data_IF_148398145610
#
_entry.id   IF_148398145610
#
_cell.length_a   1.000
_cell.length_b   1.000
_cell.length_c   1.000
_cell.angle_alpha   90.00
_cell.angle_beta   90.00
_cell.angle_gamma   90.00
#
_symmetry.space_group_name_H-M   'P 1'
#
loop_
_entity.id
_entity.type
_entity.pdbx_description
1 polymer ?
#
# COMPACT_ATOMS: atom_id res chain seq x y z
N UNK A 1 -30.53 18.09 -6.07
CA UNK A 1 -29.29 16.99 -6.54
C UNK A 1 -28.96 16.87 -7.90
N UNK A 2 -29.76 17.29 -8.67
CA UNK A 2 -29.32 16.63 -10.41
C UNK A 2 -28.29 17.85 -10.98
N UNK A 3 -28.10 19.37 -10.43
CA UNK A 3 -27.89 20.24 -11.21
C UNK A 3 -26.45 20.32 -10.66
N UNK A 4 -25.86 19.42 -9.74
CA UNK A 4 -24.23 19.02 -9.97
C UNK A 4 -23.59 17.69 -10.93
N UNK A 5 -24.16 17.00 -11.37
CA UNK A 5 -24.27 16.10 -12.08
C UNK A 5 -24.24 16.54 -13.46
N UNK A 6 -24.96 17.56 -13.90
CA UNK A 6 -24.75 18.54 -15.36
C UNK A 6 -23.68 19.05 -15.56
N UNK A 7 -23.30 19.63 -14.09
CA UNK A 7 -21.90 20.53 -14.38
C UNK A 7 -20.73 19.77 -14.55
N UNK A 8 -20.88 18.72 -13.82
CA UNK A 8 -20.01 17.54 -13.87
C UNK A 8 -19.86 17.19 -15.47
N UNK A 9 -20.69 16.87 -16.52
CA UNK A 9 -20.85 16.52 -17.70
C UNK A 9 -20.23 17.36 -18.31
N UNK A 10 -21.10 18.86 -18.82
CA UNK A 10 -20.31 20.07 -19.14
C UNK A 10 -18.79 20.10 -18.88
N UNK A 11 -17.86 20.34 -17.88
CA UNK A 11 -16.66 20.10 -17.94
C UNK A 11 -15.71 18.99 -18.49
N UNK A 12 -16.60 18.04 -18.12
CA UNK A 12 -16.00 16.92 -19.26
C UNK A 12 -16.16 16.96 -21.26
N UNK A 13 -17.06 17.92 -20.90
CA UNK A 13 -17.00 18.02 -22.79
C UNK A 13 -16.06 19.40 -23.45
N UNK A 14 -16.04 20.19 -22.40
CA UNK A 14 -15.38 21.23 -22.52
C UNK A 14 -13.73 21.25 -22.51
N UNK A 15 -13.49 19.52 -21.95
CA UNK A 15 -11.74 19.63 -21.86
C UNK A 15 -11.91 18.02 -23.00
N UNK A 16 -12.48 17.44 -23.55
CA UNK A 16 -12.33 16.77 -24.65
C UNK A 16 -11.88 17.35 -26.40
N UNK A 17 -13.27 18.53 -26.23
CA UNK A 17 -13.26 19.46 -27.43
C UNK A 17 -12.04 20.60 -27.42
N UNK A 18 -11.31 20.54 -25.98
CA UNK A 18 -10.12 21.25 -25.87
C UNK A 18 -8.58 20.24 -26.45
N UNK A 19 -8.67 18.64 -26.38
CA UNK A 19 -7.76 17.69 -26.72
C UNK A 19 -8.00 17.59 -28.04
N UNK A 20 -9.51 17.53 -28.96
CA UNK A 20 -9.72 17.52 -29.62
C UNK A 20 -9.24 18.26 -30.95
N UNK A 21 -9.54 19.94 -30.19
CA UNK A 21 -9.10 21.08 -30.99
C UNK A 21 -7.26 21.48 -31.71
N UNK A 22 -6.82 19.99 -31.02
CA UNK A 22 -4.95 20.08 -31.75
C UNK A 22 -4.55 20.99 -32.11
N UNK A 23 -3.79 22.10 -31.06
CA UNK A 23 -2.90 22.80 -31.18
C UNK A 23 -1.71 22.39 -32.47
N UNK A 24 -2.10 23.22 -33.41
CA UNK A 24 -1.27 22.68 -34.34
C UNK A 24 0.65 22.75 -33.82
N UNK A 25 0.87 21.57 -33.54
CA UNK A 25 2.49 21.70 -33.17
C UNK A 25 3.00 22.28 -35.02
N UNK A 26 4.10 23.25 -34.44
CA UNK A 26 5.07 23.36 -36.03
C UNK A 26 5.80 22.38 -36.37
N UNK A 27 5.62 21.80 -37.45
CA UNK A 27 6.55 20.94 -38.12
C UNK A 27 7.88 21.17 -38.50
N UNK A 28 8.82 20.44 -37.29
CA UNK A 28 10.19 20.89 -37.15
C UNK A 28 10.86 20.59 -35.58
N UNK A 29 9.95 20.38 -35.08
CA UNK A 29 10.31 19.99 -33.66
C UNK A 29 10.83 18.71 -33.92
N UNK A 30 11.79 18.39 -33.32
CA UNK A 30 12.61 16.91 -32.83
C UNK A 30 12.30 16.83 -32.22
N UNK A 31 11.15 15.27 -31.31
CA UNK A 31 11.53 15.20 -29.81
C UNK A 31 12.32 14.93 -29.10
N UNK A 32 13.05 16.27 -28.61
CA UNK A 32 13.85 16.58 -28.02
C UNK A 32 13.50 15.74 -26.99
N UNK A 33 14.24 14.80 -26.24
CA UNK A 33 13.98 13.66 -25.00
C UNK A 33 13.15 14.05 -24.14
N UNK A 34 12.04 13.18 -23.83
CA UNK A 34 11.61 13.51 -22.75
C UNK A 34 12.00 14.22 -22.04
N UNK A 35 11.62 15.52 -21.41
CA UNK A 35 12.35 16.33 -20.30
C UNK A 35 12.07 15.36 -19.15
N UNK A 36 12.70 15.08 -18.45
CA UNK A 36 12.66 14.63 -17.06
C UNK A 36 11.85 15.80 -15.98
N UNK A 37 11.02 16.68 -16.54
CA UNK A 37 10.14 17.26 -15.82
C UNK A 37 9.98 16.90 -14.42
N UNK A 38 10.54 17.13 -13.39
CA UNK A 38 10.00 17.00 -12.00
C UNK A 38 8.53 16.99 -11.68
N UNK A 39 7.68 16.00 -11.95
CA UNK A 39 7.07 15.91 -11.87
C UNK A 39 6.29 16.23 -10.37
N UNK A 40 5.69 17.04 -9.55
CA UNK A 40 5.42 17.42 -8.63
C UNK A 40 4.68 16.34 -8.03
N UNK A 41 4.49 15.30 -7.56
CA UNK A 41 3.34 14.61 -6.66
C UNK A 41 1.90 14.54 -7.03
N UNK A 42 1.34 14.10 -7.57
CA UNK A 42 -0.07 14.78 -7.18
C UNK A 42 -0.65 14.48 -5.86
N UNK A 43 -1.87 15.37 -5.35
CA UNK A 43 -2.16 15.37 -3.88
C UNK A 43 -2.99 13.84 -3.79
N UNK A 44 -3.10 13.24 -4.59
CA UNK A 44 -3.39 11.33 -5.08
C UNK A 44 -2.61 10.99 -4.49
N UNK A 45 -1.51 10.99 -4.73
CA UNK A 45 0.09 10.01 -4.47
C UNK A 45 0.10 9.98 -3.30
N UNK A 46 0.67 11.33 -3.05
CA UNK A 46 0.97 11.70 -1.43
C UNK A 46 -0.96 10.78 -0.70
N UNK A 47 -1.67 11.27 -0.99
CA UNK A 47 -2.57 10.30 -0.02
C UNK A 47 -2.41 9.02 0.12
N UNK A 48 -1.94 8.15 -1.20
CA UNK A 48 -2.28 6.90 -1.31
C UNK A 48 -0.56 6.51 -0.18
N UNK A 49 0.25 7.31 -0.52
CA UNK A 49 1.81 6.78 0.48
C UNK A 49 1.42 7.00 2.17
N UNK A 50 0.49 7.98 2.10
CA UNK A 50 0.25 7.86 3.42
C UNK A 50 -0.71 7.28 4.14
N UNK A 51 -1.75 6.56 3.08
CA UNK A 51 -2.09 5.58 3.43
C UNK A 51 -1.52 4.06 3.78
N UNK A 52 -0.35 4.12 2.78
CA UNK A 52 0.17 2.86 2.46
C UNK A 52 1.07 2.94 4.05
N UNK A 53 1.80 4.14 4.05
CA UNK A 53 2.73 4.50 5.76
C UNK A 53 1.86 4.51 6.46
N UNK A 54 0.37 4.49 7.10
CA UNK A 54 -0.30 3.92 7.86
C UNK A 54 -0.65 2.74 8.28
N UNK A 55 -0.82 1.83 7.09
CA UNK A 55 -0.76 0.46 7.30
C UNK A 55 0.74 -0.57 7.92
N UNK A 56 1.41 0.29 6.89
CA UNK A 56 3.01 -0.73 7.17
C UNK A 56 3.44 -0.25 8.89
N UNK A 57 3.16 0.70 9.43
CA UNK A 57 3.16 0.99 11.23
C UNK A 57 2.17 -0.06 11.79
N UNK A 58 0.86 0.06 11.39
CA UNK A 58 0.61 -0.87 12.00
C UNK A 58 0.84 -2.74 12.11
N UNK A 59 1.13 -2.82 10.72
CA UNK A 59 1.63 -4.22 10.47
C UNK A 59 3.25 -4.31 11.77
N UNK A 60 4.15 -3.11 11.52
CA UNK A 60 4.95 -3.57 12.15
C UNK A 60 4.55 -3.69 13.66
N UNK A 61 3.80 -2.91 14.32
CA UNK A 61 3.44 -2.61 15.59
C UNK A 61 2.75 -4.80 15.91
N UNK A 62 2.00 -5.25 14.99
CA UNK A 62 1.57 -6.17 15.37
C UNK A 62 2.91 -7.66 14.77
N UNK A 63 3.86 -7.59 14.28
CA UNK A 63 4.61 -8.22 14.15
C UNK A 63 5.82 -8.38 15.59
N UNK A 64 5.78 -6.93 15.85
CA UNK A 64 6.50 -6.37 17.20
C UNK A 64 5.52 -7.46 18.13
N UNK A 65 4.70 -7.55 18.62
CA UNK A 65 3.90 -7.61 19.12
C UNK A 65 4.06 -9.82 19.45
N UNK A 66 3.99 -10.18 17.86
CA UNK A 66 3.76 -11.57 17.36
C UNK A 66 5.45 -12.17 18.15
N UNK A 67 6.66 -11.19 17.57
CA UNK A 67 7.98 -11.54 17.94
C UNK A 67 8.21 -11.93 19.36
N UNK A 68 7.18 -10.36 20.23
CA UNK A 68 7.28 -10.56 21.81
C UNK A 68 7.04 -12.24 22.22
N UNK A 69 5.75 -12.05 21.95
CA UNK A 69 5.09 -13.80 21.90
C UNK A 69 5.60 -15.05 21.65
N UNK A 70 6.38 -14.52 20.50
CA UNK A 70 7.23 -15.85 20.20
C UNK A 70 8.18 -16.22 21.46
N UNK A 71 9.28 -14.78 21.29
CA UNK A 71 10.18 -14.65 22.28
C UNK A 71 10.05 -15.08 23.67
N UNK A 72 9.02 -15.14 24.15
CA UNK A 72 8.25 -15.63 25.27
C UNK A 72 8.09 -16.88 25.81
N UNK A 73 7.07 -17.87 25.02
CA UNK A 73 7.54 -19.20 24.33
C UNK A 73 8.35 -19.81 24.56
N UNK A 74 9.16 -19.52 23.64
CA UNK A 74 10.43 -20.34 23.53
C UNK A 74 11.29 -20.41 25.11
N UNK A 75 11.59 -19.15 25.46
CA UNK A 75 11.82 -19.03 26.80
C UNK A 75 11.24 -19.85 27.85
N UNK A 76 9.95 -19.77 27.94
CA UNK A 76 9.15 -20.75 28.61
C UNK A 76 8.58 -22.11 28.81
N UNK A 77 9.63 -22.49 26.87
CA UNK A 77 9.61 -23.84 27.23
C UNK A 77 11.36 -24.28 26.98
N UNK A 78 12.05 -23.46 27.64
CA UNK A 78 13.33 -23.89 27.54
C UNK A 78 13.94 -24.30 26.08
N UNK A 79 13.38 -24.09 25.13
CA UNK A 79 13.86 -24.58 23.88
C UNK A 79 14.01 -23.19 22.82
N UNK A 80 15.57 -22.54 23.14
CA UNK A 80 15.75 -21.43 21.85
C UNK A 80 15.72 -21.99 20.35
N UNK A 81 14.80 -21.18 19.97
CA UNK A 81 15.28 -21.18 18.27
C UNK A 81 15.97 -20.33 17.78
N UNK A 82 17.19 -19.88 17.72
CA UNK A 82 17.64 -18.55 17.21
C UNK A 82 17.79 -18.12 15.99
N UNK A 83 17.22 -19.12 14.91
CA UNK A 83 16.86 -18.91 13.91
C UNK A 83 15.64 -18.91 13.21
N UNK A 84 15.11 -19.09 13.71
CA UNK A 84 13.74 -18.49 13.93
C UNK A 84 13.33 -17.13 14.33
N UNK A 85 13.90 -16.63 15.63
CA UNK A 85 14.16 -15.46 16.11
C UNK A 85 14.46 -14.80 14.89
N UNK A 86 15.66 -14.64 14.27
CA UNK A 86 16.13 -14.10 13.29
C UNK A 86 15.90 -13.79 12.16
N UNK A 87 15.20 -14.60 11.61
CA UNK A 87 14.04 -14.94 10.35
C UNK A 87 12.94 -13.89 10.40
N UNK A 88 12.25 -14.28 11.60
CA UNK A 88 11.72 -13.02 12.29
C UNK A 88 11.77 -12.06 12.19
N UNK A 89 12.69 -11.34 13.30
CA UNK A 89 13.72 -10.40 13.16
C UNK A 89 13.73 -9.44 11.81
N UNK A 90 14.17 -10.21 10.49
CA UNK A 90 14.54 -10.00 9.30
C UNK A 90 13.02 -9.18 8.73
N UNK A 91 11.86 -10.21 8.67
CA UNK A 91 10.46 -9.71 8.36
C UNK A 91 10.16 -8.41 8.88
N UNK A 92 10.53 -8.01 10.60
CA UNK A 92 10.40 -6.92 10.89
C UNK A 92 10.82 -6.03 10.30
N UNK A 93 11.92 -5.87 9.75
CA UNK A 93 13.65 -4.93 9.33
C UNK A 93 12.80 -4.80 8.42
N UNK A 94 12.46 -5.54 7.54
CA UNK A 94 12.13 -5.17 6.12
C UNK A 94 11.14 -4.26 5.67
N UNK A 95 9.97 -4.83 6.62
CA UNK A 95 8.46 -3.84 6.81
C UNK A 95 9.12 -2.33 7.19
N UNK A 96 9.91 -2.13 8.41
CA UNK A 96 10.06 -0.78 8.78
C UNK A 96 11.08 -0.12 8.11
N UNK A 97 11.98 -1.03 6.93
CA UNK A 97 12.90 -0.09 5.88
C UNK A 97 11.40 0.47 4.77
N UNK A 98 10.46 -0.28 4.25
CA UNK A 98 9.16 0.28 3.61
C UNK A 98 8.98 1.47 4.18
N UNK A 99 8.43 1.45 5.51
CA UNK A 99 7.71 2.45 6.11
C UNK A 99 8.83 3.53 6.29
N UNK A 100 9.71 3.72 6.40
CA UNK A 100 11.22 4.54 6.54
C UNK A 100 11.21 5.46 5.09
N UNK A 101 11.22 4.46 4.03
CA UNK A 101 11.50 5.08 2.78
C UNK A 101 10.48 5.69 2.11
N UNK A 102 9.20 5.37 2.70
CA UNK A 102 7.68 6.06 2.20
C UNK A 102 7.92 7.30 3.06
N UNK A 103 8.14 7.06 3.95
CA UNK A 103 8.07 8.66 5.07
C UNK A 103 9.38 9.48 4.62
N UNK A 104 10.54 9.20 4.25
CA UNK A 104 11.69 9.98 3.54
C UNK A 104 10.82 10.84 2.28
N UNK A 105 10.87 9.53 1.46
CA UNK A 105 9.82 10.23 0.37
C UNK A 105 8.91 11.13 0.41
N UNK A 106 8.23 11.33 1.47
CA UNK A 106 6.86 11.91 1.79
C UNK A 106 7.55 13.40 2.25
N UNK A 107 8.80 13.25 2.94
CA UNK A 107 9.09 14.42 3.34
C UNK A 107 10.37 15.27 2.08
N UNK A 108 10.85 14.90 1.28
CA UNK A 108 11.31 15.38 -0.29
C UNK A 108 10.46 15.60 -0.73
N UNK A 109 9.06 15.10 -0.71
CA UNK A 109 8.18 15.66 -1.99
C UNK A 109 8.29 15.13 -3.24
N UNK A 110 8.81 13.22 -3.26
CA UNK A 110 8.78 12.82 -4.11
C UNK A 110 7.64 12.02 -4.67
N UNK A 111 7.78 12.13 -6.11
CA UNK A 111 6.88 11.19 -6.75
C UNK A 111 6.66 9.60 -6.71
N UNK A 112 5.17 9.08 -7.12
CA UNK A 112 5.38 7.76 -6.86
C UNK A 112 6.29 7.20 -7.69
N UNK A 113 6.50 7.38 -9.18
CA UNK A 113 7.69 6.89 -10.34
C UNK A 113 9.09 6.90 -9.06
N UNK A 114 9.25 7.92 -8.23
CA UNK A 114 10.48 7.73 -7.49
C UNK A 114 10.86 6.84 -7.00
N UNK A 115 9.91 6.56 -6.28
CA UNK A 115 9.38 5.57 -5.18
C UNK A 115 9.05 4.16 -6.02
N UNK A 116 8.91 4.02 -7.14
CA UNK A 116 8.67 2.81 -7.62
C UNK A 116 10.16 2.24 -8.42
N UNK A 117 10.45 3.30 -8.92
CA UNK A 117 12.39 3.18 -9.86
C UNK A 117 13.18 2.77 -8.56
N UNK A 118 13.12 3.64 -7.15
CA UNK A 118 13.65 2.74 -6.45
C UNK A 118 13.65 1.72 -5.81
N UNK A 119 12.38 0.86 -6.25
CA UNK A 119 12.04 -0.16 -5.78
C UNK A 119 11.81 -0.43 -4.38
N UNK A 120 10.69 0.40 -3.62
CA UNK A 120 10.72 0.68 -2.24
C UNK A 120 8.94 0.28 -2.59
N UNK A 121 8.27 0.25 -3.92
CA UNK A 121 6.96 -0.06 -4.25
C UNK A 121 6.32 -0.73 -5.00
N UNK A 122 5.65 -1.60 -5.62
CA UNK A 122 5.12 -1.48 -7.05
C UNK A 122 3.82 -1.10 -7.03
N UNK A 123 2.91 -0.89 -8.20
CA UNK A 123 1.95 -0.68 -8.57
C UNK A 123 0.83 -1.76 -9.23
N UNK A 124 -0.17 -1.45 -8.90
CA UNK A 124 -1.04 -3.01 -8.98
C UNK A 124 -1.25 -2.24 -10.74
N UNK A 125 -1.53 -2.92 -11.43
CA UNK A 125 -2.25 -2.86 -12.94
C UNK A 125 -3.54 -2.65 -13.04
N UNK A 126 -4.12 -2.84 -12.27
CA UNK A 126 -5.69 -3.06 -12.21
C UNK A 126 -6.02 -2.09 -11.22
N UNK A 127 -5.86 -1.53 -10.63
CA UNK A 127 -6.23 -0.51 -9.64
C UNK A 127 -5.63 1.03 -8.85
N UNK A 128 -4.43 0.83 -9.57
CA UNK A 128 -2.87 1.62 -9.41
C UNK A 128 -2.97 2.05 -7.92
N UNK A 129 -3.41 0.42 -6.42
CA UNK A 129 -2.73 0.61 -5.69
C UNK A 129 -1.38 0.46 -5.22
N UNK A 130 -0.59 1.11 -4.12
CA UNK A 130 0.37 0.64 -3.87
C UNK A 130 0.60 -0.88 -3.72
N UNK A 131 2.23 -1.95 -3.93
CA UNK A 131 1.42 -3.25 -3.66
C UNK A 131 3.30 -3.39 -3.02
N UNK A 132 3.66 -3.77 -1.99
CA UNK A 132 4.61 -3.72 -1.57
C UNK A 132 5.70 -4.89 -1.99
N UNK A 133 7.28 -4.68 -1.77
CA UNK A 133 8.25 -5.29 -3.15
C UNK A 133 7.60 -6.98 -2.50
N UNK A 134 7.47 -7.38 -1.92
CA UNK A 134 7.49 -8.64 -1.31
C UNK A 134 6.29 -9.25 -1.66
N UNK A 135 4.89 -8.56 -1.67
CA UNK A 135 3.38 -8.73 -2.09
C UNK A 135 3.71 -9.34 -3.55
N UNK A 136 3.00 -10.64 -3.62
CA UNK A 136 2.30 -11.28 -4.76
C UNK A 136 0.79 -10.55 -5.63
N UNK A 137 0.18 -9.87 -4.47
CA UNK A 137 -1.41 -9.92 -5.00
C UNK A 137 -1.38 -8.30 -3.60
N UNK A 138 -2.54 -7.56 -5.08
CA UNK A 138 -2.69 -6.19 -4.33
C UNK A 138 -3.72 -6.70 -3.15
N UNK A 139 -3.62 -5.86 -2.35
CA UNK A 139 -4.46 -5.71 -0.91
C UNK A 139 -5.84 -5.16 -0.91
N UNK A 140 -6.13 -4.33 -1.73
CA UNK A 140 -7.21 -3.92 -2.66
C UNK A 140 -7.96 -4.72 -3.28
N UNK A 141 -7.62 -5.66 -4.52
CA UNK A 141 -8.31 -5.29 -5.46
C UNK A 141 -7.96 -7.09 -5.83
N UNK A 142 -7.11 -7.91 -5.10
CA UNK A 142 -6.58 -9.31 -4.97
C UNK A 142 -5.81 -9.87 -6.36
N UNK A 143 -5.22 -8.40 -7.48
CA UNK A 143 -5.02 -8.88 -8.43
C UNK A 143 -3.62 -9.44 -8.25
N UNK A 144 -3.38 -10.29 -8.94
CA UNK A 144 -1.70 -10.99 -9.11
C UNK A 144 -0.57 -9.98 -9.57
N UNK A 145 0.41 -9.62 -8.76
CA UNK A 145 1.32 -8.63 -9.43
C UNK A 145 1.91 -8.86 -11.23
N UNK A 146 1.86 -10.27 -11.38
CA UNK A 146 2.48 -11.11 -12.30
C UNK A 146 1.30 -10.78 -13.39
N UNK A 147 0.09 -10.11 -13.11
CA UNK A 147 -1.26 -9.77 -14.04
C UNK A 147 -1.05 -9.71 -15.07
N UNK A 148 -0.95 -9.81 -16.21
CA UNK A 148 -0.78 -8.98 -17.37
C UNK A 148 -2.21 -9.09 -18.00
N UNK A 149 -2.81 -8.20 -18.49
CA UNK A 149 -3.84 -8.41 -19.23
C UNK A 149 -3.51 -9.00 -20.54
N UNK A 150 -4.08 -10.39 -20.60
CA UNK A 150 -4.52 -11.00 -21.83
C UNK A 150 -4.35 -10.15 -22.93
N UNK A 151 -3.41 -9.77 -23.76
CA UNK A 151 -3.51 -8.69 -24.85
C UNK A 151 -5.19 -9.23 -25.82
N UNK A 152 -6.04 -8.08 -25.56
CA UNK A 152 -7.00 -8.64 -26.22
C UNK A 152 -6.78 -8.98 -27.85
N UNK A 153 -6.78 -10.04 -28.37
CA UNK A 153 -6.39 -10.83 -29.41
C UNK A 153 -7.24 -9.92 -30.65
N UNK A 154 -6.50 -8.74 -31.64
CA UNK A 154 -7.08 -8.06 -32.27
C UNK A 154 -8.61 -8.66 -32.81
N UNK A 155 -9.07 -8.31 -32.68
CA UNK A 155 -10.81 -9.00 -33.30
C UNK A 155 -10.45 -9.53 -34.88
N UNK A 156 -10.30 -10.45 -34.93
CA UNK A 156 -10.34 -11.15 -36.31
C UNK A 156 -11.75 -10.87 -36.78
N UNK A 157 -11.25 -10.01 -38.26
CA UNK A 157 -13.04 -9.61 -38.84
C UNK A 157 -14.13 -11.14 -38.87
N UNK A 158 -14.79 -10.43 -38.52
CA UNK A 158 -15.64 -11.96 -38.22
C UNK A 158 -15.87 -12.79 -39.60
N UNK A 159 -15.41 -13.49 -39.52
CA UNK A 159 -16.05 -15.04 -40.38
C UNK A 159 -17.78 -15.13 -40.56
N UNK A 160 -17.77 -15.10 -41.78
CA UNK A 160 -19.57 -14.94 -41.34
C UNK A 160 -19.92 -16.03 -41.17
N UNK A 161 -21.32 -16.45 -40.64
CA UNK A 161 -22.14 -17.35 -40.14
C UNK A 161 -21.90 -19.15 -40.99
N UNK A 162 -21.36 -20.01 -40.16
CA UNK A 162 -22.11 -21.13 -40.10
C UNK A 162 -22.26 -21.43 -39.13
N UNK A 163 -23.29 -22.62 -39.31
CA UNK A 163 -24.32 -22.98 -38.59
C UNK A 163 -23.70 -23.98 -37.67
N UNK A 164 -24.41 -23.96 -36.59
CA UNK A 164 -24.25 -24.76 -35.22
C UNK A 164 -24.43 -26.25 -35.87
N UNK A 165 -23.57 -27.54 -35.24
CA UNK A 165 -24.43 -28.70 -34.46
C UNK A 165 -24.25 -28.50 -32.88
N UNK A 166 -24.81 -29.32 -32.46
CA UNK A 166 -25.43 -29.54 -30.99
C UNK A 166 -24.57 -30.50 -30.24
N UNK A 167 -24.51 -30.84 -28.69
CA UNK A 167 -24.29 -31.41 -27.82
C UNK A 167 -22.62 -31.97 -27.49
N UNK A 168 -22.21 -31.89 -26.42
CA UNK A 168 -22.62 -32.91 -25.29
C UNK A 168 -22.46 -32.23 -23.77
N UNK A 169 -23.32 -32.41 -22.87
CA UNK A 169 -23.55 -31.75 -21.75
C UNK A 169 -22.39 -32.34 -20.78
N UNK A 170 -21.54 -31.45 -19.73
CA UNK A 170 -20.91 -32.86 -19.09
C UNK A 170 -21.29 -32.07 -17.35
N UNK A 171 -22.07 -32.54 -16.78
CA UNK A 171 -22.48 -32.27 -15.62
C UNK A 171 -21.46 -32.35 -14.47
N UNK A 172 -20.49 -31.44 -14.41
CA UNK A 172 -19.79 -31.50 -13.39
C UNK A 172 -20.53 -31.18 -12.08
N UNK A 173 -19.94 -32.39 -11.07
CA UNK A 173 -20.95 -32.09 -9.66
C UNK A 173 -19.96 -31.58 -9.09
N UNK A 174 -20.98 -30.56 -8.35
CA UNK A 174 -20.46 -29.48 -7.18
C UNK A 174 -20.27 -30.20 -5.96
N UNK A 175 -19.07 -30.25 -5.38
CA UNK A 175 -19.05 -31.10 -3.68
C UNK A 175 -19.89 -29.75 -3.35
N UNK A 176 -20.73 -30.01 -2.66
CA UNK A 176 -21.71 -29.31 -1.44
C UNK A 176 -20.58 -29.12 -0.28
N UNK A 177 -20.28 -27.87 0.16
CA UNK A 177 -19.41 -28.07 1.28
C UNK A 177 -20.00 -27.72 2.11
N UNK A 178 -19.85 -28.53 3.24
CA UNK A 178 -20.84 -27.85 4.78
C UNK A 178 -20.49 -26.73 5.17
N UNK A 179 -21.76 -26.27 5.35
CA UNK A 179 -21.99 -25.30 6.03
C UNK A 179 -21.64 -24.92 7.48
N UNK A 180 -20.45 -25.08 7.91
CA UNK A 180 -19.85 -24.76 9.24
C UNK A 180 -20.77 -23.43 9.64
N UNK A 181 -21.58 -23.56 11.06
CA UNK A 181 -22.49 -22.33 11.33
C UNK A 181 -21.33 -21.90 12.58
N UNK A 182 -21.18 -20.57 12.52
CA UNK A 182 -20.49 -19.94 13.75
C UNK A 182 -21.63 -19.62 14.34
N UNK A 183 -20.85 -20.12 15.67
CA UNK A 183 -21.49 -19.75 17.42
C UNK A 183 -21.64 -18.45 17.37
N UNK A 184 -22.83 -18.13 17.22
CA UNK A 184 -23.22 -16.72 18.04
C UNK A 184 -22.27 -16.70 19.27
N UNK A 185 -21.48 -15.39 19.66
CA UNK A 185 -20.80 -15.21 21.04
C UNK A 185 -21.79 -13.93 21.19
N UNK A 186 -22.78 -13.90 22.29
CA UNK A 186 -23.33 -13.22 23.44
C UNK A 186 -22.46 -11.48 22.96
N UNK A 187 -22.59 -10.74 22.50
CA UNK A 187 -21.83 -9.33 23.02
C UNK A 187 -22.24 -9.34 24.22
N UNK A 188 -21.59 -8.99 25.55
CA UNK A 188 -21.48 -8.85 26.77
C UNK A 188 -21.52 -7.31 26.63
N UNK A 189 -22.23 -6.56 26.85
CA UNK A 189 -22.74 -5.36 26.94
C UNK A 189 -22.25 -4.85 28.54
N UNK A 190 -21.15 -4.16 28.37
CA UNK A 190 -20.82 -3.65 29.84
C UNK A 190 -19.05 -3.45 29.65
N UNK A 191 -19.16 -1.94 29.28
CA UNK A 191 -18.33 -0.79 29.90
C UNK A 191 -18.63 0.75 29.23
N UNK A 192 -19.98 1.22 29.52
CA UNK A 192 -19.68 2.65 30.00
C UNK A 192 -18.98 3.48 30.68
N UNK A 193 -17.47 3.43 30.39
CA UNK A 193 -16.58 4.09 30.90
C UNK A 193 -16.33 5.55 30.33
N UNK A 194 -17.03 6.23 30.88
CA UNK A 194 -17.05 8.04 31.30
C UNK A 194 -15.65 8.41 31.79
N UNK A 195 -14.70 8.05 31.00
CA UNK A 195 -13.31 8.60 31.27
C UNK A 195 -12.93 10.26 31.22
N UNK A 196 -13.29 10.67 32.10
CA UNK A 196 -12.99 12.20 32.02
C UNK A 196 -11.70 12.80 32.09
N UNK A 197 -11.12 13.09 31.09
CA UNK A 197 -9.86 13.38 30.53
C UNK A 197 -9.53 14.02 32.19
N UNK A 198 -8.18 13.95 32.39
CA UNK A 198 -7.48 14.96 33.36
C UNK A 198 -7.13 15.84 32.60
N UNK A 199 -7.28 16.89 33.29
CA UNK A 199 -6.73 18.28 32.23
C UNK A 199 -5.37 18.44 32.58
N UNK A 200 -4.75 18.43 31.63
CA UNK A 200 -2.95 18.82 31.53
C UNK A 200 -2.73 20.17 31.91
N UNK A 201 -2.58 20.29 33.46
CA UNK A 201 -2.43 21.47 33.71
C UNK A 201 -1.63 20.99 34.41
N UNK A 202 -0.42 20.19 34.82
CA UNK A 202 0.85 20.55 35.62
C UNK A 202 1.87 19.96 35.24
N UNK A 203 2.53 20.43 33.81
CA UNK A 203 4.32 19.94 33.11
C UNK A 203 5.29 21.44 34.39
N UNK A 204 5.35 20.99 34.91
CA UNK A 204 6.91 21.80 35.42
C UNK A 204 7.64 22.10 34.26
N UNK A 205 8.15 23.61 34.56
CA UNK A 205 9.11 23.35 33.69
C UNK A 205 10.73 22.63 34.20
N UNK A 206 10.96 21.72 32.80
CA UNK A 206 12.53 21.20 33.18
C UNK A 206 13.50 21.97 33.51
N UNK A 207 14.02 21.82 34.55
CA UNK A 207 15.01 22.68 35.31
C UNK A 207 16.66 21.96 34.25
N UNK A 208 17.12 22.97 33.91
CA UNK A 208 18.52 22.41 34.18
C UNK A 208 19.26 21.53 33.37
N UNK A 209 19.72 21.81 32.02
CA UNK A 209 20.89 21.44 31.38
C UNK A 209 21.86 21.29 32.70
N UNK A 210 22.09 20.68 33.76
CA UNK A 210 23.59 20.23 34.21
C UNK A 210 24.25 19.63 33.66
N UNK A 211 25.42 19.97 32.89
CA UNK A 211 26.45 19.24 32.28
C UNK A 211 26.86 17.60 33.15
N UNK A 212 27.10 16.74 31.85
CA UNK A 212 27.68 15.70 32.62
C UNK A 212 29.24 16.37 31.14
N UNK A 213 30.04 16.89 30.93
CA UNK A 213 31.29 16.50 30.40
C UNK A 213 32.14 15.08 31.26
N UNK A 214 32.81 14.31 30.59
CA UNK A 214 33.28 12.92 30.52
C UNK A 214 34.17 12.64 29.43
N UNK A 215 35.31 13.78 29.23
CA UNK A 215 36.87 14.11 29.04
C UNK A 215 37.07 12.26 29.36
N UNK A 216 37.27 11.78 28.46
CA UNK A 216 38.05 10.61 28.44
C UNK A 216 39.19 10.74 27.33
N UNK A 217 40.12 10.86 28.45
CA UNK A 217 41.89 11.09 28.10
C UNK A 217 41.44 9.19 28.85
N UNK A 218 42.90 8.39 27.71
CA UNK A 218 43.81 7.58 28.07
C UNK A 218 44.24 6.88 26.97
N UNK A 219 45.57 7.97 26.71
CA UNK A 219 47.02 7.16 27.26
C UNK A 219 47.24 5.60 26.64
N UNK A 220 48.46 5.65 25.29
CA UNK A 220 50.01 5.25 25.62
C UNK A 220 49.52 3.92 25.38
N UNK A 221 49.93 2.67 24.67
CA UNK A 221 50.32 1.88 24.64
C UNK A 221 50.84 1.59 23.17
#
# INVERSE_FOLDING_TARGET
MPAFVDKLRKRAGDAAERTASGSAVPAGADPSAPAEQERKPSVRERGLMRRRLRVLRQKREAMLADLGALVYEQHRQERPDADLVRRKTGEVRAVDEEARALDAALGHGQGLDEVMATGIAGSCARCQSLIGTEEKYCSRCGTSRDWRPEPEAPAAPAPGAQAVPAAEAQTAVIPTAESQTPPEGEPDDEAKGNGKTPREEDRPPDEAEQGNGQAVQREDE
#
